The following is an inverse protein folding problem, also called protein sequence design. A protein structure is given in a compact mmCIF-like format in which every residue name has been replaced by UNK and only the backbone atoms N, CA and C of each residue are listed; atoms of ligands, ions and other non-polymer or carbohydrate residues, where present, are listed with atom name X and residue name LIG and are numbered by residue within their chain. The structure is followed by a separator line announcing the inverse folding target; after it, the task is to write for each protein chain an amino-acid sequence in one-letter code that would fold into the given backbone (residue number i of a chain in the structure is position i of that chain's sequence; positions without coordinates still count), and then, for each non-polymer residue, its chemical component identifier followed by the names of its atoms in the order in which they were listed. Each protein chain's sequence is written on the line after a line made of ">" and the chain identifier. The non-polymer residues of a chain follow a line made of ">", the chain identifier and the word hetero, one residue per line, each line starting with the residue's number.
data_IF_789105783013
#
_entry.id   IF_789105783013
#
_cell.length_a   1.000
_cell.length_b   1.000
_cell.length_c   1.000
_cell.angle_alpha   90.00
_cell.angle_beta   90.00
_cell.angle_gamma   90.00
#
_symmetry.space_group_name_H-M   'P 1'
#
loop_
_entity.id
_entity.type
_entity.pdbx_description
1 polymer ?
#
# COMPACT_ATOMS: atom_id res chain seq x y z
N UNK A 1 -17.32 -3.16 -11.15
CA UNK A 1 -16.44 -2.59 -11.82
C UNK A 1 -15.75 -3.31 -12.62
N UNK A 2 -15.12 -2.85 -13.45
CA UNK A 2 -14.39 -3.85 -14.78
C UNK A 2 -12.68 -4.49 -13.47
N UNK A 3 -12.61 -5.88 -14.05
CA UNK A 3 -11.27 -6.04 -12.67
C UNK A 3 -9.86 -4.96 -13.28
N UNK A 4 -9.58 -4.30 -14.87
CA UNK A 4 -8.43 -3.62 -14.73
C UNK A 4 -8.71 -1.99 -13.80
N UNK A 5 -9.89 -1.87 -13.87
CA UNK A 5 -10.05 -0.31 -13.42
C UNK A 5 -10.10 -0.78 -11.34
N UNK A 6 -10.38 -1.95 -11.49
CA UNK A 6 -10.14 -2.77 -9.35
C UNK A 6 -9.02 -2.33 -9.45
N UNK A 7 -7.57 -2.54 -10.58
CA UNK A 7 -6.06 -3.04 -10.55
C UNK A 7 -5.70 -1.57 -10.48
N UNK A 8 -6.09 -1.03 -11.48
CA UNK A 8 -5.60 0.42 -11.21
C UNK A 8 -5.85 1.28 -10.08
N UNK A 9 -7.22 1.16 -9.03
CA UNK A 9 -6.97 1.94 -8.62
C UNK A 9 -6.29 1.29 -7.61
N UNK A 10 -6.50 0.41 -6.84
CA UNK A 10 -5.42 -0.20 -5.70
C UNK A 10 -4.16 -0.03 -5.87
N UNK A 11 -3.60 0.15 -7.34
CA UNK A 11 -2.18 0.41 -7.66
C UNK A 11 -1.85 2.27 -7.32
N UNK A 12 -3.08 2.88 -7.85
CA UNK A 12 -2.94 4.18 -7.16
C UNK A 12 -3.08 4.40 -5.98
N UNK A 13 -4.02 3.58 -5.25
CA UNK A 13 -3.93 3.86 -3.64
C UNK A 13 -2.90 3.20 -2.74
N UNK A 14 -2.23 2.37 -3.52
CA UNK A 14 -0.97 1.59 -2.68
C UNK A 14 0.59 2.94 -3.10
N UNK A 15 0.52 3.20 -4.17
CA UNK A 15 0.76 5.17 -4.65
C UNK A 15 1.10 5.67 -3.69
N UNK A 16 0.06 6.11 -3.12
CA UNK A 16 -0.25 6.92 -2.13
C UNK A 16 -0.04 6.87 -0.74
N UNK A 17 -0.02 5.84 -0.50
CA UNK A 17 0.14 5.07 0.58
C UNK A 17 1.66 5.32 0.96
N UNK A 18 2.08 4.48 -0.19
CA UNK A 18 3.79 4.89 0.02
C UNK A 18 4.32 6.13 0.13
N UNK A 19 3.75 6.93 -0.43
CA UNK A 19 4.48 8.17 -0.34
C UNK A 19 4.20 8.79 1.19
N UNK A 20 2.88 8.48 1.88
CA UNK A 20 2.72 9.16 3.15
C UNK A 20 3.53 8.19 4.12
N UNK A 21 3.75 6.83 3.57
CA UNK A 21 4.99 6.21 4.71
C UNK A 21 5.90 6.76 4.56
N UNK A 22 6.66 7.09 3.30
CA UNK A 22 7.87 7.15 2.80
C UNK A 22 8.15 8.94 4.02
N UNK A 23 7.36 9.95 4.54
CA UNK A 23 6.83 10.79 4.52
C UNK A 23 7.06 10.77 6.14
N UNK A 24 6.60 9.88 6.67
CA UNK A 24 6.12 9.24 7.88
C UNK A 24 7.59 8.48 8.22
N UNK A 25 8.35 8.05 7.88
CA UNK A 25 9.51 7.47 8.15
C UNK A 25 11.16 8.61 8.32
N UNK A 26 10.28 9.74 7.10
CA UNK A 26 11.39 11.10 7.53
C UNK A 26 11.28 11.77 8.54
N UNK A 27 9.87 12.06 8.86
CA UNK A 27 9.67 12.37 10.32
C UNK A 27 9.71 11.67 11.43
N UNK A 28 9.78 10.40 11.46
CA UNK A 28 10.62 9.56 12.48
C UNK A 28 12.10 9.96 13.03
N UNK A 29 12.80 9.92 12.08
CA UNK A 29 14.24 9.70 11.71
C UNK A 29 14.74 11.67 12.32
N UNK A 30 13.49 12.31 11.85
CA UNK A 30 14.24 13.61 11.90
C UNK A 30 13.56 14.07 13.77
N UNK A 31 12.74 13.32 14.16
CA UNK A 31 12.53 13.61 15.77
C UNK A 31 13.51 12.41 16.49
N UNK A 32 13.98 11.31 15.83
CA UNK A 32 14.95 10.66 16.67
C UNK A 32 16.07 11.17 16.23
N UNK A 33 16.69 11.66 15.43
CA UNK A 33 17.78 12.75 15.39
C UNK A 33 17.80 13.83 15.87
N UNK A 34 16.45 14.50 16.98
CA UNK A 34 16.70 15.70 17.47
C UNK A 34 16.81 15.22 19.04
N UNK A 35 16.92 13.87 18.99
CA UNK A 35 15.84 13.66 20.67
C UNK A 35 14.62 13.98 21.11
N UNK A 36 14.02 14.10 20.00
CA UNK A 36 12.71 14.39 20.35
C UNK A 36 11.54 12.96 20.52
N UNK A 37 10.54 12.57 21.14
CA UNK A 37 9.74 11.68 21.04
C UNK A 37 8.95 11.48 19.55
N UNK A 38 9.17 10.50 18.62
CA UNK A 38 8.49 9.99 17.96
C UNK A 38 7.49 8.60 17.61
N UNK A 39 6.98 8.56 18.94
CA UNK A 39 6.15 7.49 19.05
C UNK A 39 5.00 7.48 18.54
N UNK A 40 4.14 8.79 18.31
CA UNK A 40 3.14 8.91 17.79
C UNK A 40 3.41 8.90 16.74
N UNK A 41 4.55 9.87 15.41
CA UNK A 41 4.58 9.25 14.50
C UNK A 41 5.15 7.64 13.90
N UNK A 42 5.53 7.46 14.65
CA UNK A 42 5.79 5.74 14.61
C UNK A 42 4.38 4.97 14.97
N UNK A 43 3.44 4.94 15.56
CA UNK A 43 2.66 4.43 15.76
C UNK A 43 1.52 5.12 14.60
N UNK A 44 1.80 5.62 13.54
CA UNK A 44 1.19 6.47 12.52
C UNK A 44 1.89 5.53 10.98
N UNK A 45 2.88 5.08 11.16
CA UNK A 45 4.04 4.47 10.14
C UNK A 45 3.76 3.00 10.34
N UNK A 46 3.27 2.48 11.19
CA UNK A 46 3.12 0.94 11.63
C UNK A 46 1.57 0.96 10.72
N UNK A 47 0.68 1.98 11.14
CA UNK A 47 -0.72 1.76 11.09
C UNK A 47 -1.04 1.51 9.03
N UNK A 48 -0.05 2.78 8.67
CA UNK A 48 0.11 3.05 6.89
C UNK A 48 1.10 1.85 6.28
N UNK A 49 1.85 1.14 7.09
CA UNK A 49 2.84 0.39 6.84
C UNK A 49 1.95 -1.24 6.55
N UNK A 50 0.87 -1.23 7.57
CA UNK A 50 0.18 -2.69 7.83
C UNK A 50 -1.14 -2.36 6.81
N UNK A 51 -1.28 -1.17 6.62
CA UNK A 51 -2.45 -0.82 5.40
C UNK A 51 -2.39 -1.09 4.00
N UNK A 52 -0.52 -1.16 3.97
CA UNK A 52 0.04 -1.15 2.26
C UNK A 52 0.16 -2.48 2.12
N UNK A 53 0.49 -3.85 3.45
CA UNK A 53 0.33 -4.98 3.47
C UNK A 53 -0.64 -5.44 2.57
N UNK A 54 -2.15 -4.98 3.22
CA UNK A 54 -3.29 -5.34 2.81
C UNK A 54 -3.53 -5.32 1.37
N UNK A 55 -3.24 -3.67 1.05
CA UNK A 55 -3.13 -3.37 -0.47
C UNK A 55 -2.39 -4.12 -1.65
N UNK A 56 -1.20 -4.30 -1.26
CA UNK A 56 -0.72 -5.25 -1.87
C UNK A 56 -0.76 -6.79 -1.86
N UNK A 57 -1.75 -7.14 -0.97
CA UNK A 57 -2.47 -8.73 -0.82
C UNK A 57 -3.34 -8.30 -1.89
N UNK A 58 -4.41 -7.31 -1.98
CA UNK A 58 -5.83 -7.10 -2.84
C UNK A 58 -5.42 -6.90 -3.89
N UNK A 59 -4.12 -6.38 -4.32
CA UNK A 59 -3.09 -6.12 -6.06
C UNK A 59 -3.02 -7.79 -6.68
N UNK A 60 -2.81 -8.18 -5.75
CA UNK A 60 -2.18 -9.68 -5.74
C UNK A 60 -3.55 -10.66 -6.58
N UNK A 61 -4.18 -10.26 -5.51
CA UNK A 61 -5.12 -10.97 -5.41
C UNK A 61 -6.70 -10.94 -7.26
N UNK A 62 -6.58 -9.91 -7.09
CA UNK A 62 -7.09 -9.22 -8.30
C UNK A 62 -6.13 -9.34 -9.46
N UNK A 63 -5.00 -9.56 -9.67
CA UNK A 63 -3.73 -9.96 -10.58
C UNK A 63 -4.46 -11.43 -11.22
N UNK A 64 -4.37 -12.08 -9.86
CA UNK A 64 -4.22 -13.45 -10.20
C UNK A 64 -5.64 -13.94 -10.69
N UNK A 65 -6.80 -13.41 -10.26
CA UNK A 65 -8.31 -13.57 -10.63
C UNK A 65 -8.39 -13.08 -12.22
N UNK A 66 -7.61 -12.00 -12.68
CA UNK A 66 -7.49 -11.37 -13.94
C UNK A 66 -6.76 -12.88 -14.79
N UNK A 67 -5.87 -13.14 -14.31
CA UNK A 67 -5.21 -14.44 -15.15
C UNK A 67 -5.56 -15.38 -15.65
N UNK A 68 -7.38 -15.46 -14.68
CA UNK A 68 -7.84 -17.33 -14.41
C UNK A 68 -8.99 -16.49 -15.64
N UNK A 69 -9.39 -15.37 -15.46
CA UNK A 69 -10.42 -14.90 -16.19
C UNK A 69 -10.11 -14.99 -18.02
N UNK A 70 -8.91 -14.71 -17.94
CA UNK A 70 -8.42 -14.64 -19.43
C UNK A 70 -8.15 -16.16 -19.50
N UNK A 71 -7.81 -17.25 -18.82
CA UNK A 71 -7.60 -18.69 -19.44
C UNK A 71 -8.76 -19.01 -19.59
N UNK A 72 -9.95 -18.87 -18.60
CA UNK A 72 -11.22 -19.57 -18.58
C UNK A 72 -11.95 -19.28 -20.64
N UNK A 73 -11.20 -17.84 -20.91
CA UNK A 73 -12.06 -17.19 -22.18
C UNK A 73 -11.76 -17.28 -23.58
N UNK A 74 -10.16 -18.06 -23.35
CA UNK A 74 -9.15 -18.62 -24.41
C UNK A 74 -9.58 -20.35 -24.77
N UNK A 75 -10.06 -21.23 -23.37
CA UNK A 75 -10.59 -22.62 -23.47
C UNK A 75 -12.04 -22.58 -24.38
#
# INVERSE_FOLDING_TARGET
>A
MPLDTMLQTVREETAAEQLRADDLAGTVTALLGAGRDSGDAERELFGVLDGLALLRMRQHAIGVMRTYAFTDAVA
#
